data_IF_492670264065
#
_entry.id   IF_492670264065
#
_cell.length_a   1.000
_cell.length_b   1.000
_cell.length_c   1.000
_cell.angle_alpha   90.00
_cell.angle_beta   90.00
_cell.angle_gamma   90.00
#
_symmetry.space_group_name_H-M   'P 1'
#
loop_
_entity.id
_entity.type
_entity.pdbx_description
1 polymer ?
#
# COMPACT_ATOMS: atom_id res chain seq x y z
N UNK A 1 -9.34 14.85 23.91
CA UNK A 1 -8.58 13.58 23.52
C UNK A 1 -8.05 12.56 24.98
N UNK A 2 -9.26 11.35 24.42
CA UNK A 2 -8.87 10.51 25.46
C UNK A 2 -7.00 10.22 25.24
N UNK A 3 -5.77 10.78 26.33
CA UNK A 3 -4.52 10.14 26.18
C UNK A 3 -4.46 8.42 26.15
N UNK A 4 -3.58 8.16 25.13
CA UNK A 4 -3.52 6.80 24.96
C UNK A 4 -1.85 6.31 25.26
N UNK A 5 -1.72 5.91 26.29
CA UNK A 5 -0.11 6.02 27.06
C UNK A 5 0.54 4.17 26.27
N UNK A 6 1.13 4.66 25.20
CA UNK A 6 1.57 3.03 24.68
C UNK A 6 3.24 3.13 25.11
N UNK A 7 3.29 1.79 26.17
CA UNK A 7 5.05 1.96 26.93
C UNK A 7 5.03 0.48 25.50
N UNK A 8 6.99 0.46 25.82
CA UNK A 8 7.69 -0.13 25.17
C UNK A 8 6.91 -1.53 25.36
N UNK A 9 6.55 -2.31 26.36
CA UNK A 9 6.36 -3.52 26.71
C UNK A 9 5.51 -4.03 26.06
N UNK A 10 4.09 -3.08 25.14
CA UNK A 10 3.21 -2.92 24.42
C UNK A 10 3.93 -3.96 23.15
N UNK A 11 4.85 -3.41 22.55
CA UNK A 11 5.32 -3.92 21.23
C UNK A 11 6.25 -5.79 21.87
N UNK A 12 6.57 -6.18 23.36
CA UNK A 12 7.63 -7.28 23.41
C UNK A 12 6.57 -8.27 23.54
N UNK A 13 5.25 -8.14 23.53
CA UNK A 13 4.01 -8.97 23.93
C UNK A 13 3.70 -9.83 22.19
N UNK A 14 4.16 -11.37 22.01
CA UNK A 14 4.08 -12.32 21.20
C UNK A 14 2.26 -12.28 21.24
N UNK A 15 1.64 -12.22 19.91
CA UNK A 15 0.52 -12.38 19.68
C UNK A 15 0.47 -13.64 18.65
N UNK A 16 -0.21 -14.86 19.17
CA UNK A 16 -0.29 -15.97 18.78
C UNK A 16 -1.58 -15.84 17.27
N UNK A 17 -0.93 -15.58 16.08
CA UNK A 17 -1.90 -15.60 14.71
C UNK A 17 -1.93 -16.74 13.94
N UNK A 18 -1.32 -17.96 14.55
CA UNK A 18 -1.59 -19.32 13.40
C UNK A 18 -3.38 -19.13 13.78
N UNK A 19 -4.10 -19.75 13.12
CA UNK A 19 -5.28 -20.35 12.99
C UNK A 19 -6.12 -19.12 12.82
N UNK A 20 -6.14 -17.71 13.22
CA UNK A 20 -6.79 -16.86 12.57
C UNK A 20 -7.29 -15.97 11.32
N UNK A 21 -6.40 -16.71 10.46
CA UNK A 21 -6.78 -16.68 9.04
C UNK A 21 -5.80 -15.52 8.96
N UNK A 22 -4.92 -15.71 9.40
CA UNK A 22 -3.90 -15.04 8.82
C UNK A 22 -3.21 -15.18 8.05
N UNK A 23 -3.19 -15.10 6.33
CA UNK A 23 -2.32 -15.64 5.35
C UNK A 23 -0.53 -15.44 5.38
N UNK A 24 -0.05 -14.51 6.18
CA UNK A 24 1.10 -14.62 6.81
C UNK A 24 1.92 -15.83 7.48
N UNK A 25 0.94 -16.12 8.14
CA UNK A 25 0.44 -17.52 9.12
C UNK A 25 0.65 -18.81 8.29
N UNK A 26 0.13 -18.71 7.40
CA UNK A 26 -0.65 -20.01 6.74
C UNK A 26 0.27 -21.35 6.04
N UNK A 27 1.66 -21.21 6.42
CA UNK A 27 2.72 -22.60 7.13
C UNK A 27 2.51 -23.18 8.10
N UNK A 28 2.84 -24.81 7.46
CA UNK A 28 2.45 -26.06 8.99
C UNK A 28 4.13 -25.90 9.33
N UNK A 29 5.65 -25.08 8.35
CA UNK A 29 6.42 -24.96 9.01
C UNK A 29 5.89 -23.86 10.31
N UNK A 30 6.44 -24.60 11.53
CA UNK A 30 6.48 -23.76 12.27
C UNK A 30 7.66 -22.84 13.14
N UNK A 31 8.92 -23.16 12.74
CA UNK A 31 10.03 -23.12 12.51
C UNK A 31 10.28 -21.28 11.83
N UNK A 32 10.12 -21.96 10.83
CA UNK A 32 9.82 -20.61 9.98
C UNK A 32 9.18 -19.46 10.28
N UNK A 33 10.19 -18.06 10.40
CA UNK A 33 9.98 -16.68 10.63
C UNK A 33 9.58 -16.08 9.37
N UNK A 34 7.79 -15.64 9.39
CA UNK A 34 7.32 -15.82 7.96
C UNK A 34 7.39 -13.86 7.95
N UNK A 35 8.18 -13.27 6.61
CA UNK A 35 9.23 -11.95 6.71
C UNK A 35 8.34 -11.85 5.02
N UNK A 36 7.35 -12.47 4.41
CA UNK A 36 7.15 -12.14 2.91
C UNK A 36 6.13 -11.06 2.87
N UNK A 37 5.03 -11.16 3.82
CA UNK A 37 3.93 -10.12 4.07
C UNK A 37 4.73 -8.97 4.91
N UNK A 38 3.89 -8.21 4.49
CA UNK A 38 4.65 -6.58 5.71
C UNK A 38 3.39 -6.02 6.17
N UNK A 39 2.43 -6.87 6.53
CA UNK A 39 1.55 -6.59 7.78
C UNK A 39 2.07 -7.17 9.27
N UNK A 40 2.44 -6.37 9.94
CA UNK A 40 2.50 -6.01 11.66
C UNK A 40 2.20 -7.17 12.43
N UNK A 41 2.98 -7.63 13.47
CA UNK A 41 2.37 -8.70 14.60
C UNK A 41 2.15 -8.09 15.68
N UNK A 42 1.79 -6.77 15.63
CA UNK A 42 1.62 -6.04 16.98
C UNK A 42 -0.02 -5.74 16.93
N UNK A 43 -0.36 -5.71 18.03
CA UNK A 43 -1.91 -4.91 18.48
C UNK A 43 -1.60 -3.76 17.73
N UNK A 44 -2.98 -3.04 17.27
CA UNK A 44 -3.53 -2.00 16.33
C UNK A 44 -3.54 -0.70 17.86
N UNK A 45 -3.02 0.46 17.64
CA UNK A 45 -2.82 1.60 18.64
C UNK A 45 -4.68 1.41 19.25
N UNK A 46 -4.58 1.63 21.28
CA UNK A 46 -5.85 1.35 21.36
C UNK A 46 -7.10 2.10 20.86
N UNK A 47 -6.60 3.90 20.58
CA UNK A 47 -7.66 4.05 19.86
C UNK A 47 -8.32 3.20 18.52
N UNK A 48 -7.58 3.05 17.85
CA UNK A 48 -8.05 2.67 15.89
C UNK A 48 -8.98 1.14 17.06
N UNK A 49 -8.23 0.31 18.06
CA UNK A 49 -9.12 -0.65 18.72
C UNK A 49 -10.40 -0.08 19.55
N UNK A 50 -10.50 0.88 20.07
CA UNK A 50 -11.69 1.47 20.51
C UNK A 50 -12.90 1.78 19.44
N UNK A 51 -12.35 2.72 18.63
CA UNK A 51 -13.33 3.09 17.61
C UNK A 51 -13.50 2.12 17.11
N UNK A 52 -12.90 1.07 16.60
CA UNK A 52 -13.52 -0.60 15.84
C UNK A 52 -14.72 -1.10 16.69
N UNK A 53 -14.62 -1.21 17.81
CA UNK A 53 -15.32 -1.60 18.71
C UNK A 53 -16.66 -0.71 18.90
N UNK A 54 -16.78 0.72 18.69
CA UNK A 54 -17.87 1.30 19.25
C UNK A 54 -18.44 1.67 17.98
N UNK A 55 -17.96 1.46 16.78
CA UNK A 55 -18.90 0.89 15.09
C UNK A 55 -19.09 -0.40 15.15
N UNK A 56 -18.62 -1.79 15.70
CA UNK A 56 -19.30 -3.08 15.98
C UNK A 56 -20.95 -3.06 16.78
N UNK A 57 -20.43 -1.85 18.11
CA UNK A 57 -21.51 -2.12 19.16
C UNK A 57 -22.84 -1.28 18.54
N UNK A 58 -22.20 0.17 17.74
CA UNK A 58 -23.43 0.75 16.82
C UNK A 58 -24.45 -0.58 15.96
N UNK A 59 -23.92 -1.63 15.42
CA UNK A 59 -24.64 -3.05 14.31
C UNK A 59 -25.62 -2.81 13.53
N UNK A 60 -25.44 -1.40 12.54
CA UNK A 60 -26.08 -0.79 11.83
C UNK A 60 -24.78 -0.72 10.55
N UNK A 61 -24.96 -1.51 10.10
CA UNK A 61 -23.70 -1.46 8.81
C UNK A 61 -24.48 -1.13 7.62
N UNK A 62 -24.77 0.35 6.88
CA UNK A 62 -25.17 0.88 5.91
C UNK A 62 -24.16 1.67 5.09
N UNK A 63 -24.23 2.22 4.00
CA UNK A 63 -24.05 2.81 3.01
C UNK A 63 -23.16 4.01 3.80
N UNK A 64 -22.21 3.88 3.79
CA UNK A 64 -21.48 4.87 4.73
C UNK A 64 -20.12 5.82 3.56
N UNK A 65 -20.65 7.17 3.76
CA UNK A 65 -19.64 8.23 3.01
C UNK A 65 -18.57 8.35 3.73
N UNK A 66 -17.10 8.99 3.04
CA UNK A 66 -16.02 9.62 3.27
C UNK A 66 -16.15 10.71 4.12
N UNK A 67 -16.00 10.73 5.81
CA UNK A 67 -16.39 12.03 6.30
C UNK A 67 -15.55 13.35 6.12
N UNK A 68 -15.91 14.24 6.48
CA UNK A 68 -15.20 15.32 6.49
C UNK A 68 -13.66 15.30 7.71
N UNK A 69 -14.22 14.40 8.94
CA UNK A 69 -12.68 14.55 9.71
C UNK A 69 -11.71 13.47 8.86
N UNK A 70 -12.32 12.54 8.38
CA UNK A 70 -11.43 11.17 7.75
C UNK A 70 -10.17 12.45 6.92
N UNK A 71 -11.12 13.11 5.62
CA UNK A 71 -10.24 14.04 4.99
C UNK A 71 -8.99 14.69 5.71
N UNK A 72 -9.63 15.64 7.06
CA UNK A 72 -9.17 16.17 7.95
C UNK A 72 -7.92 15.11 8.55
N UNK A 73 -8.12 14.46 8.28
CA UNK A 73 -6.66 13.39 9.01
C UNK A 73 -6.10 13.20 8.40
N UNK A 74 -5.96 12.46 6.94
CA UNK A 74 -5.67 12.41 5.86
C UNK A 74 -4.76 13.58 5.65
N UNK A 75 -5.35 14.41 5.33
CA UNK A 75 -4.12 16.03 5.21
C UNK A 75 -3.48 16.39 6.11
N UNK A 76 -4.06 16.63 7.45
CA UNK A 76 -3.11 17.18 8.64
C UNK A 76 -2.11 15.54 8.23
N UNK A 77 -2.03 14.55 8.59
CA UNK A 77 -1.14 13.71 8.32
C UNK A 77 0.00 13.83 7.70
N UNK A 78 -0.37 14.07 6.18
CA UNK A 78 0.88 14.81 5.00
C UNK A 78 1.36 16.08 5.55
N UNK A 79 1.08 16.68 5.85
CA UNK A 79 1.53 18.07 5.95
C UNK A 79 2.15 18.22 7.21
N UNK A 80 1.78 17.30 8.41
CA UNK A 80 2.97 17.24 9.79
C UNK A 80 3.94 16.37 8.98
N UNK A 81 4.02 14.67 8.63
CA UNK A 81 4.74 14.18 8.27
C UNK A 81 5.36 14.09 7.06
N UNK A 82 4.93 14.99 6.28
CA UNK A 82 5.65 14.73 4.81
C UNK A 82 5.74 16.33 4.37
N UNK A 83 5.80 17.55 4.97
CA UNK A 83 5.87 18.77 4.17
C UNK A 83 5.07 18.80 3.55
N UNK A 84 3.62 18.01 3.18
CA UNK A 84 2.92 18.03 1.87
C UNK A 84 1.55 19.13 2.08
N UNK A 85 1.41 19.63 1.80
CA UNK A 85 -0.29 20.58 1.44
C UNK A 85 -0.82 19.42 0.67
N UNK A 86 -1.75 18.92 1.03
CA UNK A 86 -2.95 17.67 0.60
C UNK A 86 -3.96 18.31 0.55
N UNK A 87 -4.83 18.75 -0.45
CA UNK A 87 -6.07 19.13 -0.84
C UNK A 87 -7.73 18.06 -0.59
N UNK A 88 -8.80 18.19 -0.01
CA UNK A 88 -9.55 17.27 0.14
C UNK A 88 -10.24 16.84 -0.97
N UNK A 89 -10.04 18.09 -2.05
CA UNK A 89 -10.18 17.87 -3.24
C UNK A 89 -9.47 16.86 -4.20
N UNK A 90 -8.40 17.53 -3.90
CA UNK A 90 -7.24 16.16 -4.80
C UNK A 90 -7.31 14.43 -4.13
N UNK A 91 -8.17 14.38 -3.33
CA UNK A 91 -8.28 13.07 -2.50
C UNK A 91 -9.53 11.99 -3.42
N UNK A 92 -8.69 10.78 -3.84
CA UNK A 92 -9.77 10.28 -4.25
C UNK A 92 -9.30 8.63 -3.68
N UNK A 93 -10.43 8.12 -2.69
CA UNK A 93 -10.35 7.20 -2.01
C UNK A 93 -10.84 5.79 -2.75
N UNK A 94 -10.07 4.45 -2.72
CA UNK A 94 -9.78 3.45 -3.41
C UNK A 94 -9.89 2.41 -2.64
N UNK A 95 -10.23 1.41 -2.66
CA UNK A 95 -10.22 0.08 -1.86
C UNK A 95 -8.46 -0.57 -1.64
N UNK A 96 -7.75 0.39 -2.04
CA UNK A 96 -6.07 -0.26 -1.80
C UNK A 96 -5.74 0.45 -3.05
N UNK A 97 -4.16 0.59 -2.87
CA UNK A 97 -3.46 0.87 -4.16
C UNK A 97 -3.27 0.24 -4.92
N UNK A 98 -3.45 -0.82 -5.02
CA UNK A 98 -3.36 -2.16 -6.70
C UNK A 98 -4.72 -1.68 -7.44
N UNK A 99 -5.75 -1.46 -6.28
CA UNK A 99 -7.11 -0.86 -7.59
C UNK A 99 -6.93 0.36 -7.62
N UNK A 100 -6.07 1.54 -7.11
CA UNK A 100 -5.45 2.92 -7.43
C UNK A 100 -5.05 3.03 -8.97
N UNK A 101 -4.06 1.97 -8.66
CA UNK A 101 -2.95 1.48 -9.77
C UNK A 101 -3.85 0.66 -11.51
N UNK A 102 -4.81 0.10 -11.09
CA UNK A 102 -5.51 -1.16 -12.18
C UNK A 102 -6.34 0.00 -12.58
N UNK A 103 -7.33 1.01 -12.31
CA UNK A 103 -7.67 1.96 -12.26
C UNK A 103 -7.09 3.63 -12.96
N UNK A 104 -5.87 3.37 -12.93
CA UNK A 104 -4.43 4.78 -13.41
C UNK A 104 -4.56 3.91 -14.60
N UNK A 105 -4.15 2.70 -14.87
CA UNK A 105 -3.85 1.88 -15.82
C UNK A 105 -4.59 2.21 -16.64
N UNK A 106 -6.03 1.85 -16.32
CA UNK A 106 -7.18 1.69 -17.40
C UNK A 106 -7.44 2.89 -18.01
N UNK A 107 -7.61 3.85 -17.13
CA UNK A 107 -7.55 5.79 -17.29
C UNK A 107 -6.61 6.18 -18.35
N UNK A 108 -5.64 6.36 -18.20
CA UNK A 108 -4.56 6.74 -19.21
C UNK A 108 -4.06 5.46 -20.22
N UNK A 109 -4.20 4.45 -20.44
CA UNK A 109 -3.48 3.56 -21.18
C UNK A 109 -4.58 2.89 -22.32
N UNK A 110 -4.42 2.25 -23.21
CA UNK A 110 -5.30 1.25 -24.19
C UNK A 110 -4.48 0.07 -23.51
N UNK A 111 -5.39 -0.94 -23.89
CA UNK A 111 -4.98 -2.65 -24.29
C UNK A 111 -3.93 -2.53 -25.13
N UNK A 112 -2.51 -3.48 -24.73
CA UNK A 112 -1.41 -3.75 -25.81
C UNK A 112 -0.59 -2.09 -25.45
N UNK A 113 -0.95 -1.64 -24.93
CA UNK A 113 0.08 -0.39 -24.61
C UNK A 113 1.12 -0.79 -23.75
N UNK A 114 2.29 -0.19 -23.61
CA UNK A 114 3.22 -0.76 -22.56
C UNK A 114 3.16 0.26 -21.46
N UNK A 115 3.52 -0.43 -20.27
CA UNK A 115 3.27 0.41 -19.22
C UNK A 115 5.06 -0.20 -18.24
N UNK A 116 5.28 0.97 -17.97
CA UNK A 116 6.76 0.69 -16.79
C UNK A 116 6.99 1.02 -15.65
N UNK A 117 7.94 -0.49 -15.30
CA UNK A 117 8.19 -0.17 -13.68
C UNK A 117 9.81 0.03 -13.61
N UNK A 118 9.93 -0.09 -12.34
CA UNK A 118 11.67 -0.52 -11.97
C UNK A 118 11.29 -1.03 -11.05
N UNK A 119 12.40 -2.28 -11.68
CA UNK A 119 12.69 -3.31 -10.36
C UNK A 119 14.22 -3.38 -10.30
N UNK A 120 14.49 -3.80 -8.87
CA UNK A 120 13.30 -4.91 -7.53
C UNK A 120 12.01 -3.93 -7.40
N UNK A 121 11.28 -5.11 -7.02
CA UNK A 121 9.64 -3.86 -6.76
C UNK A 121 8.64 -4.94 -6.26
N UNK A 122 7.50 -4.20 -5.55
CA UNK A 122 6.68 -5.36 -5.39
C UNK A 122 5.73 -5.94 -6.48
N UNK A 123 5.60 -7.71 -6.37
CA UNK A 123 5.51 -8.52 -7.52
C UNK A 123 4.00 -7.97 -8.05
N UNK A 124 2.67 -7.48 -7.06
CA UNK A 124 1.65 -7.45 -7.51
C UNK A 124 1.90 -6.04 -8.32
N UNK A 125 2.95 -5.49 -8.63
CA UNK A 125 2.73 -4.40 -9.77
C UNK A 125 2.69 -5.27 -11.15
N UNK A 126 3.68 -6.00 -11.42
CA UNK A 126 3.49 -6.86 -12.39
C UNK A 126 2.16 -7.61 -12.92
N UNK A 127 1.30 -7.94 -12.15
CA UNK A 127 0.79 -8.54 -11.97
C UNK A 127 -0.65 -7.75 -12.39
N UNK A 128 -0.72 -6.72 -12.01
CA UNK A 128 -1.86 -5.53 -12.55
C UNK A 128 -1.74 -5.11 -13.47
N UNK A 129 -0.39 -5.05 -14.10
CA UNK A 129 -0.18 -4.65 -15.43
C UNK A 129 -0.81 -5.33 -16.70
N UNK A 130 -0.27 -6.81 -16.16
CA UNK A 130 -0.50 -7.85 -16.84
C UNK A 130 -2.29 -8.57 -16.96
N UNK A 131 -3.07 -8.10 -15.88
CA UNK A 131 -4.22 -8.44 -15.74
C UNK A 131 -5.14 -7.65 -16.29
N UNK A 132 -4.84 -5.88 -16.50
CA UNK A 132 -5.26 -5.89 -17.59
C UNK A 132 -4.66 -5.48 -19.10
N UNK A 133 -4.32 -6.35 -19.96
CA UNK A 133 -3.85 -6.23 -21.18
C UNK A 133 -2.79 -5.69 -21.43
N UNK A 134 -1.87 -4.93 -20.71
CA UNK A 134 -1.01 -4.13 -20.84
C UNK A 134 0.55 -4.74 -20.98
N UNK A 135 1.23 -4.15 -22.01
CA UNK A 135 3.08 -4.67 -21.78
C UNK A 135 3.48 -4.34 -20.63
N UNK A 136 4.15 -5.43 -20.12
CA UNK A 136 5.25 -4.89 -18.89
C UNK A 136 6.68 -4.20 -19.32
N UNK A 137 6.87 -3.04 -19.79
CA UNK A 137 8.50 -2.38 -19.64
C UNK A 137 9.02 -2.80 -18.13
N UNK A 138 10.37 -3.33 -18.42
CA UNK A 138 11.31 -3.14 -17.26
C UNK A 138 12.39 -2.25 -17.37
N UNK A 139 12.39 -1.35 -16.60
CA UNK A 139 14.01 -0.56 -15.86
C UNK A 139 14.18 -0.94 -14.61
N UNK A 140 15.55 -1.54 -14.99
CA UNK A 140 16.43 -2.27 -13.73
C UNK A 140 17.11 -1.32 -12.95
N UNK A 141 16.43 -1.11 -11.55
CA UNK A 141 17.35 -0.22 -10.74
C UNK A 141 19.17 -0.56 -11.13
N UNK A 142 19.93 0.44 -10.77
CA UNK A 142 21.31 0.11 -10.77
C UNK A 142 21.74 0.20 -9.08
N UNK A 143 22.09 -0.96 -8.71
CA UNK A 143 22.63 -1.13 -7.28
C UNK A 143 24.63 -0.35 -7.22
N UNK A 144 24.02 0.57 -6.24
CA UNK A 144 25.44 1.47 -6.00
C UNK A 144 25.72 1.96 -4.72
N UNK A 145 26.75 1.70 -3.89
CA UNK A 145 27.00 1.68 -2.64
C UNK A 145 25.93 1.20 -1.40
N UNK A 146 25.45 -0.14 -1.83
CA UNK A 146 24.66 -0.57 -0.83
C UNK A 146 22.67 -0.27 -1.23
N UNK A 147 22.73 1.03 -2.05
CA UNK A 147 21.70 2.00 -2.47
C UNK A 147 21.16 1.57 -4.07
N UNK A 148 19.81 1.35 -4.41
CA UNK A 148 18.95 1.42 -5.37
C UNK A 148 19.10 2.79 -5.63
N UNK A 149 19.13 2.71 -7.16
CA UNK A 149 19.36 4.22 -8.16
C UNK A 149 18.53 3.92 -9.36
N UNK A 150 17.32 4.63 -9.70
CA UNK A 150 17.02 4.81 -10.93
C UNK A 150 17.87 4.89 -11.74
N UNK A 151 18.19 4.13 -13.01
CA UNK A 151 18.52 4.37 -14.92
C UNK A 151 17.49 4.89 -15.63
N UNK A 152 18.22 6.72 -15.39
CA UNK A 152 17.06 7.39 -16.03
C UNK A 152 17.67 6.73 -17.47
N UNK A 153 18.60 6.67 -18.18
CA UNK A 153 19.02 6.24 -19.39
C UNK A 153 18.41 5.85 -20.09
N UNK A 154 18.19 4.42 -19.01
CA UNK A 154 17.41 3.17 -19.69
C UNK A 154 16.30 3.43 -19.47
N UNK A 155 15.14 3.94 -19.00
CA UNK A 155 14.11 4.54 -18.44
C UNK A 155 13.80 5.25 -19.68
N UNK A 156 14.39 6.33 -20.43
CA UNK A 156 14.48 7.08 -21.15
C UNK A 156 14.45 6.40 -22.54
N UNK A 157 15.75 5.40 -22.51
CA UNK A 157 15.49 4.66 -24.16
C UNK A 157 14.66 3.54 -24.30
N UNK A 158 13.86 3.21 -23.24
CA UNK A 158 12.98 2.36 -23.03
C UNK A 158 11.36 2.95 -23.43
N UNK A 159 11.47 3.94 -22.82
CA UNK A 159 9.72 4.88 -23.42
C UNK A 159 10.29 5.08 -24.71
N UNK A 160 11.21 5.28 -25.24
CA UNK A 160 11.22 5.14 -26.85
C UNK A 160 10.97 4.24 -27.67
N UNK A 161 11.93 3.10 -27.27
CA UNK A 161 12.07 1.73 -28.14
C UNK A 161 10.55 1.26 -27.61
N UNK A 162 9.97 1.18 -26.87
CA UNK A 162 9.01 -0.03 -26.12
C UNK A 162 7.29 1.13 -26.05
N UNK A 163 7.18 2.34 -26.96
CA UNK A 163 6.39 3.02 -26.87
C UNK A 163 5.71 3.03 -25.28
N UNK A 164 6.48 3.08 -24.35
CA UNK A 164 6.16 3.12 -22.49
C UNK A 164 5.07 4.04 -22.62
N UNK A 165 3.91 4.42 -22.15
CA UNK A 165 2.51 5.22 -21.81
C UNK A 165 2.26 5.61 -20.63
N UNK A 166 2.66 5.04 -19.92
CA UNK A 166 2.79 5.34 -18.33
C UNK A 166 3.53 4.38 -17.24
#
# INVERSE_FOLDING_TARGET
MKEYKINSDFFDVIHERRGTGAIKYKTDDRELIPMWVADMDFKAPPAVEEALIQTAQHGIFGYTGTSDGYAEAVCGWYAARMDWAVSKKEMVKTPGVIFGIGAAIRALTQPGDAVMICQPVYHLFVSIINSNDRKLAVSELKQRNGRYEMDFEDIERKIREENVKL
#
